data_IF_197988378479
#
_entry.id   IF_197988378479
#
_cell.length_a   1.000
_cell.length_b   1.000
_cell.length_c   1.000
_cell.angle_alpha   90.00
_cell.angle_beta   90.00
_cell.angle_gamma   90.00
#
_symmetry.space_group_name_H-M   'P 1'
#
loop_
_entity.id
_entity.type
_entity.pdbx_description
1 polymer ?
#
# COMPACT_ATOMS: atom_id res chain seq x y z
N UNK A 1 -0.62 30.82 27.80
CA UNK A 1 -1.77 31.58 27.02
C UNK A 1 -1.45 30.32 26.14
N UNK A 2 -2.96 29.64 25.06
CA UNK A 2 -3.10 28.70 24.63
C UNK A 2 -2.09 27.68 23.69
N UNK A 3 -2.34 26.25 24.72
CA UNK A 3 -2.34 24.91 23.78
C UNK A 3 -3.54 24.94 23.60
N UNK A 4 -4.32 24.77 22.31
CA UNK A 4 -4.94 23.99 21.74
C UNK A 4 -4.92 23.51 20.40
N UNK A 5 -5.57 22.23 19.83
CA UNK A 5 -6.48 21.88 18.69
C UNK A 5 -5.14 21.15 18.31
N UNK A 6 -4.50 19.82 18.93
CA UNK A 6 -4.81 18.26 17.72
C UNK A 6 -5.62 17.50 18.33
N UNK A 7 -7.07 17.29 17.37
CA UNK A 7 -7.67 15.86 17.19
C UNK A 7 -8.95 16.34 16.84
N UNK A 8 -8.59 16.67 14.59
CA UNK A 8 -9.50 16.73 14.35
C UNK A 8 -8.71 16.09 12.86
N UNK A 9 -8.95 14.78 12.90
CA UNK A 9 -8.11 13.95 11.59
C UNK A 9 -8.81 12.74 11.45
N UNK A 10 -9.05 11.92 12.65
CA UNK A 10 -9.42 10.91 12.46
C UNK A 10 -11.22 10.71 12.32
N UNK A 11 -11.89 11.83 12.59
CA UNK A 11 -13.40 11.85 12.01
C UNK A 11 -14.18 11.88 10.58
N UNK A 12 -12.88 12.19 9.43
CA UNK A 12 -13.35 12.06 8.44
C UNK A 12 -13.75 10.79 8.13
N UNK A 13 -13.24 9.70 7.93
CA UNK A 13 -12.91 8.88 7.22
C UNK A 13 -14.31 7.26 7.42
N UNK A 14 -15.49 7.73 8.51
CA UNK A 14 -16.06 6.63 9.12
C UNK A 14 -17.70 6.98 8.69
N UNK A 15 -17.61 7.81 7.81
CA UNK A 15 -18.99 8.53 7.47
C UNK A 15 -19.72 8.17 6.57
N UNK A 16 -19.15 7.17 5.63
CA UNK A 16 -19.88 6.43 3.93
C UNK A 16 -20.78 5.97 4.40
N UNK A 17 -21.26 5.52 5.67
CA UNK A 17 -22.19 4.22 5.88
C UNK A 17 -24.11 4.86 5.87
N UNK A 18 -24.19 5.87 5.78
CA UNK A 18 -25.62 6.55 5.78
C UNK A 18 -26.58 7.02 4.36
N UNK A 19 -25.93 6.63 3.11
CA UNK A 19 -27.43 7.51 2.29
C UNK A 19 -27.39 6.69 1.08
N UNK A 20 -26.99 5.51 0.71
CA UNK A 20 -27.81 4.16 0.46
C UNK A 20 -28.92 3.35 1.29
N UNK A 21 -29.96 3.57 0.89
CA UNK A 21 -31.28 2.21 1.58
C UNK A 21 -31.67 3.04 2.74
N UNK A 22 -32.62 4.05 2.23
CA UNK A 22 -33.95 4.53 2.92
C UNK A 22 -35.23 4.21 1.78
N UNK A 23 -35.39 3.11 1.09
CA UNK A 23 -37.59 3.32 1.18
C UNK A 23 -37.22 1.66 0.57
N UNK A 24 -37.50 1.12 1.94
CA UNK A 24 -38.37 -0.45 1.64
C UNK A 24 -38.91 -0.62 2.89
N UNK A 25 -40.29 -0.45 3.51
CA UNK A 25 -41.18 -0.86 3.82
C UNK A 25 -42.27 0.34 4.07
N UNK A 26 -43.28 0.20 3.60
CA UNK A 26 -44.67 -0.34 4.03
C UNK A 26 -45.54 -0.20 2.40
N UNK A 27 -46.10 -1.71 2.45
CA UNK A 27 -47.09 -1.99 1.72
C UNK A 27 -48.49 -1.48 1.96
N UNK A 28 -49.40 -0.83 1.39
CA UNK A 28 -51.30 -0.64 1.50
C UNK A 28 -51.43 0.38 0.38
N UNK A 29 -52.47 -0.31 -0.01
CA UNK A 29 -52.83 -0.28 -1.11
C UNK A 29 -54.18 1.08 -1.79
N UNK A 30 -53.68 1.67 -2.20
CA UNK A 30 -54.68 2.74 -3.08
C UNK A 30 -54.33 3.52 -4.69
N UNK A 31 -55.00 2.34 -5.10
CA UNK A 31 -54.76 3.42 -6.80
C UNK A 31 -55.04 4.65 -6.61
N UNK A 32 -54.47 5.72 -7.27
CA UNK A 32 -55.09 7.23 -8.22
C UNK A 32 -54.09 7.18 -9.28
N UNK A 33 -54.29 7.41 -9.90
CA UNK A 33 -53.62 6.92 -11.70
C UNK A 33 -53.14 8.96 -11.69
N UNK A 34 -51.82 8.85 -11.93
CA UNK A 34 -51.26 9.61 -12.12
C UNK A 34 -49.66 10.20 -13.17
N UNK A 35 -49.86 9.93 -14.07
CA UNK A 35 -48.60 9.67 -15.03
C UNK A 35 -47.37 11.16 -14.76
N UNK A 36 -46.41 10.31 -14.25
CA UNK A 36 -45.36 10.66 -13.79
C UNK A 36 -44.44 9.49 -14.59
N UNK A 37 -43.11 10.43 -15.77
CA UNK A 37 -42.22 9.18 -16.28
C UNK A 37 -41.19 8.89 -15.36
N UNK A 38 -41.21 7.56 -15.09
CA UNK A 38 -39.88 7.10 -14.40
C UNK A 38 -39.32 7.26 -15.97
N UNK A 39 -38.17 7.98 -15.43
CA UNK A 39 -37.23 8.32 -16.21
C UNK A 39 -36.09 7.01 -15.97
N UNK A 40 -36.08 5.87 -16.31
CA UNK A 40 -34.81 5.17 -16.24
C UNK A 40 -33.25 6.20 -16.47
N UNK A 41 -33.00 6.21 -15.44
CA UNK A 41 -31.30 7.06 -15.57
C UNK A 41 -30.14 5.83 -15.37
N UNK A 42 -30.44 4.62 -14.85
CA UNK A 42 -29.38 4.16 -14.41
C UNK A 42 -28.49 3.41 -15.95
N UNK A 43 -28.10 4.59 -16.44
CA UNK A 43 -26.97 3.94 -17.66
C UNK A 43 -25.59 3.79 -16.95
N UNK A 44 -24.96 2.94 -17.17
CA UNK A 44 -23.92 1.87 -16.22
C UNK A 44 -22.93 3.26 -16.83
N UNK A 45 -22.03 3.39 -15.85
CA UNK A 45 -21.05 4.67 -16.27
C UNK A 45 -19.90 3.94 -16.77
N UNK A 46 -19.59 2.34 -16.48
CA UNK A 46 -18.51 1.89 -16.83
C UNK A 46 -19.64 0.49 -17.14
N UNK A 47 -19.19 -0.22 -18.01
CA UNK A 47 -19.31 -1.60 -18.42
C UNK A 47 -17.64 -2.86 -18.60
N UNK A 48 -17.54 -3.75 -17.59
CA UNK A 48 -16.57 -4.40 -18.73
C UNK A 48 -16.89 -5.70 -19.54
N UNK A 49 -16.37 -5.90 -20.09
CA UNK A 49 -17.00 -6.65 -21.54
C UNK A 49 -15.33 -7.39 -21.73
N UNK A 50 -14.92 -8.46 -21.27
CA UNK A 50 -14.12 -9.45 -21.51
C UNK A 50 -12.70 -8.37 -21.32
N UNK A 51 -12.34 -8.17 -22.50
CA UNK A 51 -10.79 -7.37 -22.64
C UNK A 51 -10.99 -6.03 -22.72
N UNK A 52 -12.06 -5.05 -22.00
CA UNK A 52 -12.18 -3.89 -22.54
C UNK A 52 -12.86 -3.16 -21.69
N UNK A 53 -13.06 -2.34 -20.96
CA UNK A 53 -13.73 -1.20 -20.42
C UNK A 53 -14.50 -0.62 -21.17
N UNK A 54 -15.77 -0.20 -21.63
CA UNK A 54 -16.66 0.61 -21.85
C UNK A 54 -17.15 1.45 -21.26
N UNK A 55 -16.39 2.75 -21.49
CA UNK A 55 -16.78 3.82 -20.66
C UNK A 55 -18.00 4.86 -21.13
N UNK A 56 -18.92 5.07 -19.86
CA UNK A 56 -20.00 6.50 -21.05
C UNK A 56 -19.34 7.69 -20.40
N UNK A 57 -19.24 8.26 -20.74
CA UNK A 57 -18.26 9.43 -20.98
C UNK A 57 -19.14 10.44 -20.07
N UNK A 58 -20.50 10.58 -20.45
CA UNK A 58 -21.07 12.04 -19.27
C UNK A 58 -21.85 10.92 -18.47
N UNK A 59 -22.18 10.37 -18.35
CA UNK A 59 -22.47 9.01 -17.06
C UNK A 59 -21.65 8.52 -16.22
N UNK A 60 -19.92 8.82 -16.51
CA UNK A 60 -19.14 8.57 -15.57
C UNK A 60 -18.94 9.97 -15.05
N UNK A 61 -19.00 11.23 -15.69
CA UNK A 61 -18.82 12.32 -15.58
C UNK A 61 -20.12 12.60 -14.52
N UNK A 62 -21.27 12.49 -14.67
CA UNK A 62 -22.09 12.57 -13.43
C UNK A 62 -21.96 11.63 -11.98
N UNK A 63 -21.90 10.14 -12.44
CA UNK A 63 -21.71 9.61 -11.30
C UNK A 63 -20.31 9.76 -10.46
N UNK A 64 -19.27 10.16 -10.99
CA UNK A 64 -17.92 10.78 -10.15
C UNK A 64 -18.15 12.37 -9.65
N UNK A 65 -19.12 13.08 -10.51
CA UNK A 65 -19.71 14.43 -9.83
C UNK A 65 -20.54 14.51 -8.27
N UNK A 66 -21.50 13.05 -8.80
CA UNK A 66 -22.09 13.08 -7.38
C UNK A 66 -21.41 12.37 -6.56
N UNK A 67 -20.61 11.16 -6.60
CA UNK A 67 -20.05 10.69 -5.43
C UNK A 67 -18.83 12.32 -4.57
N UNK A 68 -18.41 12.77 -5.55
CA UNK A 68 -17.78 14.20 -4.78
C UNK A 68 -18.88 14.96 -4.19
N UNK A 69 -19.77 15.35 -4.62
CA UNK A 69 -20.65 15.76 -3.92
C UNK A 69 -21.34 15.79 -2.61
N UNK A 70 -21.54 13.78 -2.32
CA UNK A 70 -22.37 13.35 -1.45
C UNK A 70 -21.43 13.03 -0.21
N UNK A 71 -19.99 13.60 -0.42
CA UNK A 71 -19.05 12.48 0.82
C UNK A 71 -18.52 13.54 1.04
N UNK A 72 -18.57 13.84 2.42
CA UNK A 72 -18.15 14.95 3.43
C UNK A 72 -15.50 14.90 3.38
N UNK A 73 -16.07 13.44 2.95
CA UNK A 73 -14.54 12.76 2.86
C UNK A 73 -14.07 13.38 1.48
N UNK A 74 -14.69 14.09 0.66
CA UNK A 74 -14.36 14.25 -0.55
C UNK A 74 -14.04 15.61 -0.93
N UNK A 75 -14.59 16.15 0.05
CA UNK A 75 -14.97 18.03 0.19
C UNK A 75 -13.42 18.89 0.30
N UNK A 76 -13.28 18.95 -1.41
CA UNK A 76 -11.75 19.89 -1.53
C UNK A 76 -11.58 19.45 -3.09
N UNK A 77 -12.01 18.21 -3.37
CA UNK A 77 -11.88 17.85 -4.70
C UNK A 77 -12.55 18.20 -5.79
N UNK A 78 -11.96 18.36 -6.75
CA UNK A 78 -12.83 19.21 -8.08
C UNK A 78 -13.27 18.64 -8.70
N UNK A 79 -14.49 19.22 -9.17
CA UNK A 79 -15.64 18.34 -9.78
C UNK A 79 -15.04 18.22 -11.37
N UNK A 80 -15.38 17.41 -12.57
CA UNK A 80 -15.08 17.11 -13.50
C UNK A 80 -16.08 17.98 -14.55
N UNK A 81 -15.69 18.98 -14.59
CA UNK A 81 -15.66 20.31 -15.60
C UNK A 81 -16.11 19.97 -17.21
N UNK A 82 -15.27 19.25 -18.02
CA UNK A 82 -14.96 19.13 -19.16
C UNK A 82 -13.58 18.11 -19.60
N UNK A 83 -14.16 17.58 -20.56
CA UNK A 83 -13.57 16.52 -21.73
C UNK A 83 -11.81 17.29 -22.20
N UNK A 84 -11.36 17.24 -22.47
CA UNK A 84 -10.56 17.43 -23.74
C UNK A 84 -10.13 16.20 -24.26
N UNK A 85 -10.39 16.70 -25.87
CA UNK A 85 -10.20 15.21 -26.50
C UNK A 85 -9.13 15.94 -27.31
N UNK A 86 -8.08 14.70 -27.59
CA UNK A 86 -6.98 14.33 -28.17
C UNK A 86 -7.05 13.07 -29.45
N UNK A 87 -6.73 13.01 -30.43
CA UNK A 87 -6.57 12.11 -31.34
C UNK A 87 -5.07 11.71 -31.68
N UNK A 88 -4.80 10.59 -31.39
CA UNK A 88 -3.13 9.83 -31.44
C UNK A 88 -3.74 8.71 -32.36
N UNK A 89 -2.89 8.97 -33.44
CA UNK A 89 -2.99 7.62 -34.39
C UNK A 89 -4.32 6.84 -34.57
N UNK A 90 -4.59 5.50 -33.78
CA UNK A 90 -5.37 4.88 -34.05
C UNK A 90 -6.47 4.82 -32.77
N UNK A 91 -6.15 6.19 -31.50
CA UNK A 91 -6.98 6.17 -30.46
C UNK A 91 -7.56 7.37 -30.11
N UNK A 92 -8.64 7.91 -29.72
CA UNK A 92 -9.08 9.00 -29.17
C UNK A 92 -8.74 9.20 -27.09
N UNK A 93 -7.79 10.15 -27.07
CA UNK A 93 -7.74 10.26 -25.74
C UNK A 93 -8.38 11.29 -25.15
N UNK A 94 -9.49 11.01 -24.22
CA UNK A 94 -10.37 12.09 -23.63
C UNK A 94 -9.55 12.43 -21.99
N UNK A 95 -9.06 13.75 -22.14
CA UNK A 95 -8.14 13.86 -20.69
C UNK A 95 -9.10 15.22 -19.87
N UNK A 96 -8.93 14.84 -18.29
CA UNK A 96 -9.78 15.92 -17.44
C UNK A 96 -8.68 16.27 -16.67
N UNK A 97 -8.72 17.21 -16.19
CA UNK A 97 -7.82 17.59 -14.81
C UNK A 97 -8.97 17.65 -13.67
N UNK A 98 -8.64 17.15 -12.84
CA UNK A 98 -9.50 16.89 -11.32
C UNK A 98 -8.24 17.43 -10.17
N UNK A 99 -8.53 18.85 -9.69
CA UNK A 99 -7.09 18.88 -8.92
C UNK A 99 -5.97 19.34 -9.39
N UNK A 100 -5.05 18.41 -8.78
CA UNK A 100 -3.50 18.73 -9.58
C UNK A 100 -3.39 17.14 -10.13
N UNK A 101 -4.73 16.50 -10.55
CA UNK A 101 -4.51 15.02 -11.31
C UNK A 101 -5.06 15.25 -12.52
N UNK A 102 -4.09 14.51 -13.18
CA UNK A 102 -5.18 14.26 -14.81
C UNK A 102 -5.55 12.77 -14.53
N UNK A 103 -7.33 12.55 -14.84
CA UNK A 103 -7.35 11.58 -15.60
C UNK A 103 -7.94 11.43 -16.87
N UNK A 104 -7.05 10.30 -17.59
CA UNK A 104 -7.44 10.06 -19.15
C UNK A 104 -7.96 8.70 -19.04
N UNK A 105 -8.57 8.63 -20.63
CA UNK A 105 -9.51 7.65 -21.18
C UNK A 105 -8.93 7.28 -22.32
N UNK A 106 -8.14 6.63 -22.54
CA UNK A 106 -7.85 5.78 -24.31
C UNK A 106 -9.36 4.97 -24.91
N UNK A 107 -9.58 5.76 -26.10
CA UNK A 107 -10.86 4.59 -26.70
C UNK A 107 -10.03 4.41 -28.36
N UNK A 108 -10.48 3.20 -28.56
CA UNK A 108 -10.02 2.71 -29.60
C UNK A 108 -10.80 3.02 -30.93
N UNK A 109 -10.01 3.71 -31.89
CA UNK A 109 -11.04 4.09 -32.61
C UNK A 109 -12.03 3.44 -33.36
N UNK A 110 -11.36 2.19 -33.52
CA UNK A 110 -12.29 0.79 -34.09
C UNK A 110 -12.63 -0.11 -33.09
N UNK A 111 -13.93 0.62 -32.55
CA UNK A 111 -14.93 -0.02 -31.94
C UNK A 111 -15.31 0.45 -30.47
N UNK A 112 -16.25 1.14 -29.85
CA UNK A 112 -16.32 1.67 -28.84
C UNK A 112 -15.46 1.42 -27.17
N UNK A 113 -14.42 1.20 -27.50
CA UNK A 113 -13.75 -0.17 -26.40
C UNK A 113 -12.79 1.13 -25.67
N UNK A 114 -12.22 1.29 -24.39
CA UNK A 114 -11.48 1.89 -23.39
C UNK A 114 -10.66 0.84 -23.11
N UNK A 115 -9.43 1.51 -23.16
CA UNK A 115 -8.14 0.68 -22.96
C UNK A 115 -7.44 0.37 -21.45
N UNK A 116 -7.75 1.59 -20.70
CA UNK A 116 -7.15 1.86 -19.31
C UNK A 116 -7.93 3.62 -18.79
N UNK A 117 -8.13 3.42 -17.50
CA UNK A 117 -8.67 4.96 -16.98
C UNK A 117 -6.49 5.20 -15.86
N UNK A 118 -5.98 6.40 -15.94
CA UNK A 118 -4.27 6.52 -15.91
C UNK A 118 -5.10 8.12 -15.13
N UNK A 119 -4.28 7.93 -13.62
CA UNK A 119 -4.53 9.11 -13.27
C UNK A 119 -2.59 9.38 -12.71
N UNK A 120 -2.75 10.12 -13.09
CA UNK A 120 -0.99 11.19 -13.65
C UNK A 120 -1.11 12.27 -12.45
N UNK A 121 0.20 11.84 -11.58
CA UNK A 121 0.75 12.99 -10.88
C UNK A 121 2.05 13.93 -11.24
N UNK A 122 2.19 14.75 -11.15
CA UNK A 122 3.49 15.41 -11.63
C UNK A 122 4.18 16.97 -10.45
N UNK A 123 4.65 16.28 -9.37
CA UNK A 123 5.02 16.61 -8.78
C UNK A 123 5.60 16.56 -6.64
N UNK A 124 6.49 17.38 -6.19
CA UNK A 124 6.88 16.86 -5.07
C UNK A 124 5.14 17.21 -4.25
N UNK A 125 4.46 15.87 -4.26
CA UNK A 125 3.53 16.46 -3.06
C UNK A 125 3.09 16.39 -2.09
N UNK A 126 2.79 17.04 -1.21
CA UNK A 126 1.65 17.13 0.22
C UNK A 126 1.16 16.13 0.19
N UNK A 127 1.41 16.05 1.55
CA UNK A 127 0.54 14.76 2.69
C UNK A 127 -1.21 15.20 1.73
N UNK A 128 -1.49 16.45 1.64
CA UNK A 128 -3.00 16.43 1.12
C UNK A 128 -3.01 16.11 -0.22
N UNK A 129 -2.06 16.24 -1.37
CA UNK A 129 -2.32 16.03 -2.44
C UNK A 129 -2.23 13.88 -2.25
N UNK A 130 -1.54 14.00 -1.52
CA UNK A 130 -1.25 11.79 -1.37
C UNK A 130 -2.65 11.56 -0.72
N UNK A 131 -3.26 11.99 -0.45
CA UNK A 131 -4.74 11.49 0.55
C UNK A 131 -5.98 12.11 -0.58
N UNK A 132 -5.50 12.91 -1.60
CA UNK A 132 -6.68 13.63 -2.65
C UNK A 132 -6.19 12.49 -3.93
N UNK A 133 -4.97 11.85 -3.69
CA UNK A 133 -4.60 10.98 -5.28
C UNK A 133 -5.47 9.45 -4.59
N UNK A 134 -5.14 9.13 -3.49
CA UNK A 134 -6.08 8.20 -2.71
C UNK A 134 -7.76 7.84 -3.16
N UNK A 135 -8.02 9.20 -2.49
CA UNK A 135 -9.07 9.32 -2.48
C UNK A 135 -9.85 9.07 -4.26
N UNK A 136 -9.03 10.07 -4.92
CA UNK A 136 -9.86 9.85 -6.23
C UNK A 136 -9.29 8.75 -6.82
N UNK A 137 -8.32 7.53 -6.66
CA UNK A 137 -7.90 6.35 -6.82
C UNK A 137 -9.61 5.13 -6.51
N UNK A 138 -9.50 5.47 -5.04
CA UNK A 138 -10.86 4.58 -4.70
C UNK A 138 -12.32 5.21 -5.36
N UNK A 139 -12.39 6.36 -5.65
CA UNK A 139 -13.87 6.44 -6.11
C UNK A 139 -13.83 5.98 -7.66
N UNK A 140 -12.69 5.83 -8.61
CA UNK A 140 -12.41 5.45 -9.69
C UNK A 140 -12.78 3.80 -9.54
N UNK A 141 -12.09 3.04 -8.60
CA UNK A 141 -12.44 1.50 -8.41
C UNK A 141 -13.90 1.83 -8.11
N UNK A 142 -14.96 2.18 -7.13
CA UNK A 142 -15.69 2.21 -6.59
C UNK A 142 -16.67 1.99 -8.09
N UNK A 143 -15.83 2.85 -8.97
CA UNK A 143 -17.57 3.51 -10.14
C UNK A 143 -17.16 2.48 -11.39
N UNK A 144 -15.96 1.32 -11.45
CA UNK A 144 -15.93 -0.07 -11.68
C UNK A 144 -16.72 -0.80 -11.23
N UNK A 145 -16.55 -1.12 -9.78
CA UNK A 145 -16.84 -2.74 -8.70
C UNK A 145 -17.69 -2.86 -8.82
N UNK A 146 -18.74 -1.84 -8.66
CA UNK A 146 -20.23 -1.77 -7.77
C UNK A 146 -20.25 -2.70 -6.44
N UNK A 147 -18.94 -2.41 -5.51
CA UNK A 147 -18.54 -3.21 -4.46
C UNK A 147 -19.82 -3.63 -3.73
N UNK A 148 -20.00 -4.56 -2.83
CA UNK A 148 -21.05 -4.76 -1.75
C UNK A 148 -20.17 -4.17 -0.53
N UNK A 149 -21.25 -3.36 0.41
CA UNK A 149 -20.45 -2.51 1.67
C UNK A 149 -19.01 -3.00 1.85
N UNK A 150 -19.39 -4.86 2.47
CA UNK A 150 -18.07 -5.28 3.48
C UNK A 150 -16.73 -5.18 2.50
N UNK A 151 -17.38 -5.91 0.73
CA UNK A 151 -15.93 -6.04 0.23
C UNK A 151 -15.51 -4.71 0.12
N UNK A 152 -15.89 -3.64 0.02
CA UNK A 152 -15.50 -1.94 -0.54
C UNK A 152 -14.33 -2.02 0.70
N UNK A 153 -14.23 -2.27 1.75
CA UNK A 153 -13.91 -1.76 3.05
C UNK A 153 -12.42 -3.07 2.65
N UNK A 154 -12.69 -3.92 3.07
CA UNK A 154 -11.37 -5.03 2.30
C UNK A 154 -10.60 -4.11 0.94
N UNK A 155 -10.86 -4.05 -0.23
CA UNK A 155 -10.18 -3.62 -1.29
C UNK A 155 -9.88 -2.35 -0.78
N UNK A 156 -10.44 -1.45 0.05
CA UNK A 156 -9.64 -0.14 0.54
C UNK A 156 -8.53 -0.29 0.92
N UNK A 157 -8.67 -1.42 2.04
CA UNK A 157 -7.60 -1.30 2.75
C UNK A 157 -6.23 -1.73 1.92
N UNK A 158 -6.35 -2.61 0.86
CA UNK A 158 -5.11 -3.14 -0.48
C UNK A 158 -5.08 -1.83 -0.57
N UNK A 159 -5.84 -1.14 -1.26
CA UNK A 159 -5.20 -0.27 -2.55
C UNK A 159 -4.58 0.50 -1.31
N UNK A 160 -4.97 0.81 -0.54
CA UNK A 160 -4.10 1.91 0.66
C UNK A 160 -2.95 1.40 1.30
N UNK A 161 -2.62 -0.07 1.14
CA UNK A 161 -1.36 -0.79 1.55
C UNK A 161 -0.47 -0.85 0.43
N UNK A 162 -0.79 -1.36 -1.17
CA UNK A 162 -0.37 -0.93 -2.08
C UNK A 162 -0.11 0.33 -2.33
N UNK A 163 -0.79 1.71 -2.35
CA UNK A 163 -0.17 3.07 -2.56
C UNK A 163 1.00 3.34 -1.71
N UNK A 164 0.62 3.16 0.03
CA UNK A 164 1.85 3.32 0.37
C UNK A 164 3.12 2.61 0.07
N UNK A 165 3.33 1.29 -0.36
CA UNK A 165 4.48 0.43 -0.36
C UNK A 165 5.00 1.62 -1.67
N UNK A 166 4.51 1.75 -2.40
CA UNK A 166 4.76 2.53 -3.71
C UNK A 166 5.30 3.72 -3.55
N UNK A 167 4.64 4.82 -2.88
CA UNK A 167 5.02 5.89 -2.39
C UNK A 167 6.36 6.19 -1.11
N UNK A 168 6.14 4.49 -0.30
CA UNK A 168 7.41 4.70 0.41
C UNK A 168 8.83 4.17 -0.39
N UNK A 169 8.46 3.50 -1.29
CA UNK A 169 9.79 2.80 -2.21
C UNK A 169 10.30 4.46 -2.90
N UNK A 170 9.75 5.60 -3.51
CA UNK A 170 9.68 6.84 -3.72
C UNK A 170 10.92 7.02 -3.25
N UNK A 171 11.14 7.31 -1.69
CA UNK A 171 12.06 7.76 -0.61
C UNK A 171 13.07 7.09 -0.79
N UNK A 172 13.41 6.30 -1.73
CA UNK A 172 14.53 4.88 -1.79
C UNK A 172 15.69 5.50 -3.06
N UNK A 173 15.24 6.50 -4.10
CA UNK A 173 15.95 6.52 -5.30
C UNK A 173 15.60 7.81 -5.64
N UNK A 174 17.31 7.95 -6.03
CA UNK A 174 17.43 9.58 -6.63
C UNK A 174 17.61 9.52 -8.04
N UNK A 175 17.81 8.52 -9.03
CA UNK A 175 17.69 8.19 -10.56
C UNK A 175 16.82 7.54 -11.66
N UNK A 176 16.14 8.48 -11.73
CA UNK A 176 15.73 7.90 -13.54
C UNK A 176 15.21 6.92 -13.99
N UNK A 177 14.87 5.60 -13.12
CA UNK A 177 14.55 4.36 -13.77
C UNK A 177 12.77 4.36 -13.31
N UNK A 178 12.38 3.44 -13.13
CA UNK A 178 10.63 2.69 -12.94
C UNK A 178 10.72 1.88 -11.34
N UNK A 179 10.48 2.52 -10.31
CA UNK A 179 10.99 2.37 -9.39
C UNK A 179 9.89 1.32 -8.43
N UNK A 180 8.84 1.37 -8.39
CA UNK A 180 7.83 0.79 -7.64
C UNK A 180 6.62 0.34 -8.56
N UNK A 181 6.36 -0.74 -8.61
CA UNK A 181 5.01 -1.29 -9.02
C UNK A 181 4.16 -2.04 -7.79
N UNK A 182 2.65 -1.96 -7.95
CA UNK A 182 2.01 -2.99 -7.47
C UNK A 182 0.94 -3.14 -7.94
N UNK A 183 -0.08 -4.14 -7.24
CA UNK A 183 -1.21 -4.20 -8.01
C UNK A 183 -2.16 -5.02 -7.16
N UNK A 184 -3.70 -4.19 -6.98
CA UNK A 184 -4.96 -4.93 -6.29
C UNK A 184 -5.77 -5.44 -7.28
N UNK A 185 -6.58 -6.56 -7.65
CA UNK A 185 -7.09 -7.25 -7.77
C UNK A 185 -8.62 -7.09 -7.19
N UNK A 186 -9.74 -6.34 -8.05
CA UNK A 186 -10.97 -6.08 -7.76
C UNK A 186 -11.75 -7.55 -8.36
N UNK A 187 -12.92 -7.51 -8.65
CA UNK A 187 -14.07 -8.55 -9.09
C UNK A 187 -14.24 -8.22 -10.52
N UNK A 188 -14.02 -6.86 -11.09
CA UNK A 188 -13.85 -7.31 -12.57
C UNK A 188 -12.86 -6.68 -13.24
N UNK A 189 -11.70 -5.77 -12.08
CA UNK A 189 -10.74 -5.07 -12.53
C UNK A 189 -9.24 -5.50 -12.33
N UNK A 190 -8.45 -5.08 -12.76
CA UNK A 190 -6.71 -4.95 -12.07
C UNK A 190 -6.82 -3.20 -11.95
N UNK A 191 -6.12 -3.53 -10.79
CA UNK A 191 -5.51 -2.05 -10.47
C UNK A 191 -4.08 -1.43 -10.11
N UNK A 192 -3.61 -1.51 -11.17
CA UNK A 192 -1.67 -1.14 -10.94
C UNK A 192 -1.67 -0.15 -10.46
N UNK A 193 -0.70 0.43 -9.30
CA UNK A 193 0.05 1.64 -8.90
C UNK A 193 1.33 1.43 -9.42
N UNK A 194 1.82 2.14 -10.08
CA UNK A 194 3.07 2.46 -10.13
C UNK A 194 3.70 3.57 -10.03
N UNK A 195 5.31 3.90 -9.70
CA UNK A 195 5.86 5.43 -9.33
C UNK A 195 6.90 5.34 -10.48
N UNK A 196 7.14 6.08 -11.01
CA UNK A 196 8.28 6.57 -11.69
C UNK A 196 9.24 8.11 -11.40
N UNK A 197 9.80 7.79 -11.83
CA UNK A 197 11.06 9.36 -11.68
C UNK A 197 11.48 9.27 -12.74
N UNK A 198 11.85 11.04 -13.64
CA UNK A 198 12.12 10.88 -15.06
C UNK A 198 13.22 12.00 -14.59
N UNK A 199 14.33 11.92 -15.17
CA UNK A 199 15.22 12.80 -14.67
C UNK A 199 14.85 14.09 -16.45
N UNK A 200 14.09 14.91 -16.25
CA UNK A 200 13.94 16.44 -16.97
C UNK A 200 14.78 16.64 -17.66
N UNK A 201 14.90 17.52 -19.05
CA UNK A 201 15.48 17.50 -20.28
C UNK A 201 16.58 18.67 -19.44
N UNK A 202 16.73 18.94 -18.80
CA UNK A 202 17.14 20.38 -18.12
C UNK A 202 18.21 19.66 -16.88
N UNK A 203 18.50 18.41 -16.95
CA UNK A 203 18.85 17.41 -15.65
C UNK A 203 19.06 17.99 -14.54
N UNK A 204 18.24 19.04 -14.17
CA UNK A 204 18.51 19.59 -12.72
C UNK A 204 17.20 19.16 -11.83
N UNK A 205 15.92 18.46 -12.73
CA UNK A 205 14.96 18.43 -11.99
C UNK A 205 14.11 16.92 -12.10
N UNK A 206 13.56 16.50 -11.53
CA UNK A 206 12.91 15.31 -11.51
C UNK A 206 11.75 15.34 -11.36
N UNK A 207 11.31 14.50 -12.60
CA UNK A 207 9.26 14.09 -12.60
C UNK A 207 8.98 13.43 -12.14
N UNK A 208 8.60 13.70 -10.94
CA UNK A 208 8.13 12.50 -10.13
C UNK A 208 6.67 12.03 -10.29
N UNK A 209 6.43 10.62 -10.93
CA UNK A 209 4.90 10.44 -11.16
C UNK A 209 4.54 9.10 -11.07
N UNK A 210 3.59 9.44 -10.16
CA UNK A 210 2.95 7.97 -9.76
C UNK A 210 1.60 7.60 -10.93
N UNK A 211 1.65 6.44 -11.28
CA UNK A 211 0.58 6.28 -12.52
C UNK A 211 -0.59 5.44 -11.64
N UNK A 212 -1.46 5.38 -11.62
CA UNK A 212 -2.82 4.38 -11.15
C UNK A 212 -3.32 4.13 -12.44
N UNK A 213 -3.40 3.01 -12.87
CA UNK A 213 -4.10 2.11 -14.12
C UNK A 213 -5.05 1.26 -13.77
N UNK A 214 -6.48 0.89 -14.17
CA UNK A 214 -7.28 0.03 -14.41
C UNK A 214 -7.46 -0.64 -15.70
N UNK A 215 -7.34 -1.69 -15.27
CA UNK A 215 -7.91 -2.79 -16.86
C UNK A 215 -8.77 -3.64 -16.29
N UNK A 216 -9.84 -4.80 -17.63
CA UNK A 216 -10.51 -5.39 -16.57
C UNK A 216 -9.55 -6.85 -16.23
N UNK A 217 -10.46 -7.43 -15.34
CA UNK A 217 -9.46 -8.67 -14.81
C UNK A 217 -9.72 -10.08 -15.38
N UNK A 218 -8.58 -9.89 -16.51
CA UNK A 218 -8.23 -11.03 -17.50
C UNK A 218 -7.28 -12.24 -16.96
N UNK A 219 -6.91 -12.99 -17.29
CA UNK A 219 -5.84 -14.26 -17.01
C UNK A 219 -4.17 -13.14 -17.39
N UNK A 220 -4.35 -12.30 -18.58
CA UNK A 220 -3.64 -11.96 -19.32
C UNK A 220 -3.44 -10.71 -18.46
N UNK A 221 -3.78 -9.92 -18.58
CA UNK A 221 -3.91 -8.60 -17.13
C UNK A 221 -3.74 -9.08 -15.84
N UNK A 222 -3.91 -9.83 -15.31
CA UNK A 222 -3.39 -10.60 -13.96
C UNK A 222 -1.80 -11.12 -13.77
N UNK A 223 -1.87 -11.74 -14.79
CA UNK A 223 -0.04 -11.98 -15.91
C UNK A 223 0.58 -11.15 -15.76
N UNK A 224 0.27 -10.03 -16.20
CA UNK A 224 1.01 -8.95 -16.58
C UNK A 224 1.69 -7.70 -15.48
N UNK A 225 0.72 -7.89 -14.71
CA UNK A 225 0.75 -7.07 -13.26
C UNK A 225 1.73 -7.60 -12.80
N UNK A 226 1.76 -9.61 -12.18
CA UNK A 226 2.30 -10.32 -11.48
C UNK A 226 3.58 -10.59 -11.87
N UNK A 227 3.80 -10.18 -13.23
CA UNK A 227 5.10 -10.17 -13.85
C UNK A 227 5.84 -9.27 -13.66
N UNK A 228 5.58 -7.85 -13.64
CA UNK A 228 6.34 -6.33 -12.82
C UNK A 228 6.97 -6.77 -11.65
N UNK A 229 6.04 -7.39 -10.30
CA UNK A 229 6.30 -7.62 -9.18
C UNK A 229 7.36 -8.31 -8.88
N UNK A 230 7.69 -9.63 -9.72
CA UNK A 230 9.00 -10.27 -10.08
C UNK A 230 10.17 -9.47 -9.95
N UNK A 231 9.63 -8.26 -11.57
CA UNK A 231 11.04 -7.26 -11.37
C UNK A 231 11.62 -6.73 -10.61
N UNK A 232 10.57 -6.47 -10.08
CA UNK A 232 10.81 -5.28 -8.29
C UNK A 232 11.89 -5.88 -7.30
N UNK A 233 12.28 -7.42 -7.82
CA UNK A 233 12.74 -8.10 -6.02
C UNK A 233 14.06 -7.47 -6.27
N UNK A 234 14.99 -7.61 -6.90
CA UNK A 234 16.59 -7.36 -7.37
C UNK A 234 16.95 -5.83 -7.30
N UNK A 235 16.71 -4.72 -6.43
CA UNK A 235 17.15 -3.27 -6.84
C UNK A 235 17.30 -3.03 -4.91
N UNK A 236 18.85 -2.64 -5.20
CA UNK A 236 19.78 -2.47 -3.88
C UNK A 236 19.34 -1.20 -3.13
N UNK A 237 18.67 -0.93 -1.80
CA UNK A 237 18.80 -0.07 -0.88
C UNK A 237 19.96 0.72 -0.98
N UNK A 238 20.13 1.92 -0.73
CA UNK A 238 21.15 2.81 -0.77
C UNK A 238 20.91 3.66 0.63
N UNK A 239 22.39 3.23 1.47
CA UNK A 239 22.38 4.01 2.91
C UNK A 239 22.73 5.15 2.79
N UNK A 240 21.96 6.27 3.36
CA UNK A 240 22.31 8.01 3.15
C UNK A 240 23.28 8.28 4.23
N UNK A 241 24.26 8.19 4.25
CA UNK A 241 25.04 8.46 5.10
C UNK A 241 25.45 10.32 5.04
N UNK A 242 25.08 10.96 6.41
CA UNK A 242 24.93 11.97 6.78
C UNK A 242 26.46 12.16 7.76
N UNK A 243 26.92 13.22 6.85
CA UNK A 243 28.47 13.80 7.14
C UNK A 243 27.92 14.37 8.83
N UNK A 244 28.52 13.71 9.80
CA UNK A 244 28.85 14.77 10.75
C UNK A 244 30.62 13.82 11.47
N UNK A 245 31.51 15.20 11.37
CA UNK A 245 32.80 15.52 12.06
C UNK A 245 32.24 15.12 13.41
N UNK A 246 32.88 13.87 14.01
CA UNK A 246 33.31 14.32 15.37
C UNK A 246 34.76 13.28 15.80
N UNK A 247 35.63 14.05 15.97
CA UNK A 247 36.66 13.19 17.09
C UNK A 247 37.12 11.96 17.41
N UNK A 248 38.44 11.55 16.64
CA UNK A 248 39.87 11.11 17.24
C UNK A 248 39.62 10.55 18.46
N UNK A 249 39.96 9.19 19.19
CA UNK A 249 40.66 9.06 19.79
C UNK A 249 41.56 7.34 19.41
N UNK A 250 42.56 7.75 19.31
CA UNK A 250 43.60 6.86 18.77
C UNK A 250 44.23 5.87 20.37
N UNK A 251 43.93 4.55 20.66
CA UNK A 251 44.88 3.56 20.96
C UNK A 251 45.25 2.44 20.03
N UNK A 252 46.51 2.48 19.17
CA UNK A 252 46.92 0.85 18.57
C UNK A 252 47.58 0.62 19.97
N UNK A 253 48.06 -0.61 20.21
CA UNK A 253 48.52 -1.86 19.51
C UNK A 253 48.68 -2.88 20.37
N UNK A 254 48.81 -4.01 19.55
CA UNK A 254 49.15 -4.97 19.38
C UNK A 254 49.68 -5.81 20.31
N UNK A 255 49.86 -7.70 20.20
CA UNK A 255 49.94 -8.55 19.45
C UNK A 255 49.79 -9.64 19.48
N UNK A 256 48.96 -9.75 18.95
CA UNK A 256 49.05 -11.64 18.14
C UNK A 256 49.24 -12.93 19.22
N UNK A 257 48.59 -14.33 18.93
CA UNK A 257 49.28 -15.62 17.94
C UNK A 257 47.74 -16.34 17.81
N UNK A 258 48.15 -16.89 16.62
CA UNK A 258 47.30 -17.41 15.70
C UNK A 258 46.44 -18.84 16.44
N UNK A 259 45.32 -18.78 15.78
CA UNK A 259 44.57 -19.94 15.23
C UNK A 259 43.21 -20.44 15.44
N UNK A 260 42.49 -19.16 14.61
CA UNK A 260 40.84 -19.14 14.14
C UNK A 260 40.69 -17.61 13.54
N UNK A 261 40.73 -17.84 12.47
CA UNK A 261 40.47 -16.86 11.39
C UNK A 261 39.67 -17.03 9.91
N UNK A 262 39.00 -17.95 10.03
CA UNK A 262 37.78 -18.04 8.84
C UNK A 262 36.62 -17.80 9.08
N UNK A 263 36.26 -18.59 10.50
CA UNK A 263 34.37 -18.64 10.65
C UNK A 263 33.78 -17.03 11.19
N UNK A 264 34.76 -16.29 11.39
CA UNK A 264 34.35 -14.74 12.21
C UNK A 264 33.87 -14.16 10.94
N UNK A 265 34.64 -13.84 9.97
CA UNK A 265 33.87 -13.41 8.89
C UNK A 265 32.85 -13.62 8.08
N UNK A 266 32.65 -14.88 8.30
CA UNK A 266 31.18 -15.39 7.60
C UNK A 266 29.97 -15.11 8.58
N UNK A 267 30.22 -15.42 10.09
CA UNK A 267 29.29 -15.07 11.12
C UNK A 267 28.89 -13.72 10.95
N UNK A 268 29.97 -12.79 11.46
CA UNK A 268 29.76 -11.21 10.83
C UNK A 268 28.80 -10.88 9.63
N UNK A 269 29.18 -11.74 8.66
CA UNK A 269 28.61 -11.12 7.34
C UNK A 269 27.11 -11.86 7.73
N UNK A 270 26.46 -12.98 8.24
CA UNK A 270 25.12 -13.19 8.67
C UNK A 270 24.56 -12.35 9.98
N UNK A 271 25.43 -11.87 10.26
CA UNK A 271 24.28 -10.50 10.99
C UNK A 271 24.20 -9.60 10.90
N UNK A 272 25.39 -9.26 9.83
CA UNK A 272 24.60 -8.06 8.99
C UNK A 272 23.74 -7.91 7.83
N UNK A 273 23.68 -9.32 7.08
CA UNK A 273 22.13 -9.39 6.36
C UNK A 273 21.15 -9.71 7.35
N UNK A 274 20.75 -10.13 8.31
CA UNK A 274 20.00 -10.18 9.12
C UNK A 274 19.64 -8.10 9.45
N UNK A 275 20.60 -8.07 10.25
CA UNK A 275 20.41 -6.26 9.94
C UNK A 275 19.55 -5.51 9.34
N UNK A 276 20.54 -6.08 8.05
CA UNK A 276 19.52 -5.29 7.11
C UNK A 276 18.96 -5.23 6.50
N UNK A 277 18.24 -6.78 6.63
CA UNK A 277 16.96 -7.31 6.84
C UNK A 277 16.21 -6.72 7.10
N UNK A 278 16.27 -6.54 8.79
CA UNK A 278 15.29 -6.11 9.68
C UNK A 278 15.20 -4.79 9.03
N UNK A 279 16.28 -3.62 8.71
CA UNK A 279 15.91 -2.04 8.83
C UNK A 279 15.51 -1.65 7.38
N UNK A 280 15.45 -3.00 6.33
CA UNK A 280 15.09 -3.11 4.85
C UNK A 280 13.11 -2.85 4.97
N UNK A 281 12.91 -4.03 5.99
CA UNK A 281 11.44 -4.14 6.20
C UNK A 281 10.51 -3.46 7.50
N UNK A 282 11.27 -3.10 8.30
CA UNK A 282 10.78 -2.21 9.87
C UNK A 282 11.01 -0.74 9.54
N UNK A 283 11.86 0.16 8.58
CA UNK A 283 12.38 1.07 8.99
C UNK A 283 13.73 1.12 9.90
N UNK A 284 14.84 2.35 9.39
CA UNK A 284 15.94 2.38 10.50
C UNK A 284 15.40 3.19 11.25
N UNK A 285 14.32 3.96 11.56
CA UNK A 285 13.82 4.39 12.92
C UNK A 285 13.46 3.58 13.58
N UNK A 286 12.58 2.16 13.15
CA UNK A 286 11.89 1.08 14.03
C UNK A 286 12.78 0.09 14.44
N UNK A 287 13.86 -0.02 14.11
CA UNK A 287 14.91 -1.09 14.17
C UNK A 287 15.67 -0.63 15.63
N UNK A 288 15.34 -1.61 16.34
CA UNK A 288 15.99 -1.91 17.99
C UNK A 288 17.05 -2.30 18.04
N UNK A 289 17.18 -3.46 17.87
CA UNK A 289 18.50 -4.38 17.84
C UNK A 289 17.88 -6.08 17.41
N UNK A 290 19.43 -6.55 16.83
CA UNK A 290 19.09 -7.83 16.37
C UNK A 290 20.43 -8.52 17.10
N UNK A 291 20.04 -9.71 17.75
CA UNK A 291 20.81 -10.37 18.49
C UNK A 291 21.04 -12.14 17.77
N UNK A 292 22.42 -11.84 17.54
CA UNK A 292 22.62 -13.31 16.71
C UNK A 292 23.49 -14.20 17.64
N UNK A 293 23.10 -15.53 18.01
CA UNK A 293 23.80 -16.55 18.48
C UNK A 293 24.35 -17.10 17.60
N UNK A 294 25.71 -17.11 17.09
CA UNK A 294 26.37 -17.78 16.23
C UNK A 294 26.59 -19.43 16.57
N UNK A 295 26.71 -19.94 17.90
CA UNK A 295 26.71 -21.08 17.72
C UNK A 295 25.17 -21.99 17.99
N UNK A 296 23.99 -21.77 17.97
CA UNK A 296 22.86 -22.06 18.06
C UNK A 296 22.30 -21.76 16.97
N UNK A 297 22.74 -20.69 15.64
CA UNK A 297 22.58 -20.44 14.59
C UNK A 297 20.81 -19.51 15.13
N UNK A 298 21.08 -18.84 15.85
CA UNK A 298 19.90 -18.72 16.33
C UNK A 298 19.78 -16.83 16.70
N UNK A 299 18.47 -16.14 15.87
CA UNK A 299 18.73 -14.91 16.10
C UNK A 299 17.46 -13.92 17.08
N UNK A 300 17.63 -13.29 17.98
CA UNK A 300 16.64 -12.02 18.05
C UNK A 300 16.81 -11.13 17.34
N UNK A 301 15.36 -11.08 16.84
CA UNK A 301 15.10 -9.66 16.04
C UNK A 301 14.15 -9.03 17.26
N UNK A 302 14.62 -7.87 17.56
CA UNK A 302 13.61 -6.59 18.08
C UNK A 302 13.56 -5.37 17.31
N UNK A 303 12.16 -5.25 17.24
CA UNK A 303 12.02 -3.92 16.14
C UNK A 303 10.74 -3.41 16.96
N UNK A 304 10.41 -1.90 16.18
CA UNK A 304 9.42 -1.74 16.52
C UNK A 304 8.07 -1.23 15.78
N UNK A 305 6.76 -1.78 15.67
CA UNK A 305 5.94 -2.29 14.89
C UNK A 305 5.74 -0.51 14.25
N UNK A 306 5.59 -0.79 12.38
CA UNK A 306 5.11 0.97 12.22
C UNK A 306 3.48 1.27 12.86
N UNK A 307 3.30 2.06 13.27
CA UNK A 307 2.21 2.82 13.34
C UNK A 307 1.26 3.32 11.44
N UNK A 308 0.12 3.00 11.78
CA UNK A 308 -0.30 2.92 10.21
C UNK A 308 -1.70 3.39 10.83
N UNK A 309 -2.82 3.79 9.46
CA UNK A 309 -4.01 4.64 9.75
C UNK A 309 -4.83 4.32 10.56
N UNK A 310 -4.86 3.13 11.22
CA UNK A 310 -6.19 2.26 12.13
C UNK A 310 -5.11 1.46 12.79
N UNK A 311 -5.59 1.09 13.80
CA UNK A 311 -5.10 0.10 14.97
C UNK A 311 -4.94 -1.37 14.48
N UNK A 312 -6.08 -1.83 13.48
CA UNK A 312 -6.23 -2.84 12.72
C UNK A 312 -4.80 -2.92 11.55
N UNK A 313 -4.93 -2.11 10.41
CA UNK A 313 -3.95 -1.97 9.90
C UNK A 313 -2.59 -2.24 10.47
N UNK A 314 -2.18 -1.14 11.66
CA UNK A 314 -1.09 -0.76 12.50
C UNK A 314 -0.74 -3.01 13.04
N UNK A 315 -1.67 -3.74 13.52
CA UNK A 315 -1.78 -4.98 13.80
C UNK A 315 -0.99 -5.92 12.42
N UNK A 316 -2.17 -5.88 11.08
CA UNK A 316 -1.72 -6.25 10.38
C UNK A 316 -0.40 -6.14 9.48
N UNK A 317 0.07 -5.05 9.23
CA UNK A 317 1.70 -4.33 9.21
C UNK A 317 2.97 -4.72 9.87
N UNK A 318 2.39 -4.82 11.36
CA UNK A 318 3.22 -6.02 12.18
C UNK A 318 3.59 -7.42 11.77
N UNK A 319 2.25 -8.09 11.42
CA UNK A 319 2.47 -9.49 10.94
C UNK A 319 3.46 -9.94 9.62
N UNK A 320 2.82 -8.37 8.47
CA UNK A 320 3.19 -8.22 7.29
C UNK A 320 5.13 -7.94 7.46
N UNK A 321 5.43 -6.92 8.52
CA UNK A 321 6.89 -7.12 8.38
C UNK A 321 7.57 -8.44 9.08
N UNK A 322 7.00 -8.70 10.22
CA UNK A 322 7.24 -10.58 10.50
C UNK A 322 7.56 -11.62 8.94
N UNK A 323 6.33 -11.39 8.32
CA UNK A 323 6.55 -12.12 6.72
C UNK A 323 7.61 -11.54 5.70
N UNK A 324 7.74 -10.58 6.07
CA UNK A 324 8.58 -9.79 4.61
C UNK A 324 9.87 -10.32 5.26
N UNK A 325 10.29 -9.72 6.99
CA UNK A 325 11.82 -10.23 7.52
C UNK A 325 12.65 -11.91 6.94
N UNK A 326 11.13 -12.82 7.43
CA UNK A 326 11.54 -13.89 6.99
C UNK A 326 11.85 -14.02 5.66
N UNK A 327 10.90 -13.72 4.61
CA UNK A 327 11.58 -13.75 3.43
C UNK A 327 12.67 -13.34 3.26
N UNK A 328 13.28 -12.15 3.40
CA UNK A 328 14.42 -11.69 2.97
C UNK A 328 15.44 -12.50 3.63
N UNK A 329 15.55 -12.95 4.67
CA UNK A 329 16.42 -14.38 5.80
C UNK A 329 16.45 -15.37 5.16
N UNK A 330 15.45 -15.61 4.33
CA UNK A 330 15.36 -16.87 4.02
C UNK A 330 16.46 -18.27 3.56
N UNK A 331 17.22 -17.29 2.60
CA UNK A 331 18.41 -17.94 2.20
C UNK A 331 19.84 -18.07 2.86
N UNK A 332 19.38 -17.95 4.71
CA UNK A 332 19.97 -18.42 5.66
C UNK A 332 20.40 -19.54 6.30
N UNK A 333 20.50 -20.19 5.99
CA UNK A 333 20.82 -22.01 5.93
C UNK A 333 20.60 -22.26 7.82
N UNK A 334 19.92 -23.00 8.13
CA UNK A 334 19.89 -23.48 9.70
C UNK A 334 19.51 -22.24 10.98
N UNK A 335 19.27 -21.00 10.24
CA UNK A 335 18.62 -20.26 11.65
C UNK A 335 17.06 -20.18 11.83
N UNK A 336 17.43 -20.09 13.35
CA UNK A 336 16.13 -20.02 14.22
C UNK A 336 15.77 -18.59 14.15
N UNK A 337 14.24 -18.18 14.04
CA UNK A 337 14.56 -16.68 14.20
C UNK A 337 13.09 -16.46 15.21
N UNK A 338 13.72 -15.27 16.71
CA UNK A 338 12.72 -14.61 17.56
C UNK A 338 12.20 -13.70 17.16
N UNK A 339 10.89 -12.89 17.13
CA UNK A 339 10.67 -11.53 16.85
C UNK A 339 9.95 -11.41 18.58
N UNK A 340 10.53 -10.04 18.64
CA UNK A 340 10.20 -9.21 19.75
C UNK A 340 9.31 -7.95 19.20
N UNK A 341 8.58 -7.66 18.59
CA UNK A 341 7.59 -6.78 17.93
C UNK A 341 7.27 -5.65 19.21
N UNK A 342 7.91 -4.69 19.22
CA UNK A 342 7.94 -3.41 20.11
C UNK A 342 6.25 -2.01 19.77
N UNK A 343 5.29 -1.88 20.28
CA UNK A 343 4.31 -1.04 20.22
C UNK A 343 4.32 0.32 21.18
N UNK A 344 4.24 1.62 20.48
CA UNK A 344 3.40 2.49 22.00
C UNK A 344 1.94 2.44 22.31
N UNK A 345 1.68 1.51 23.36
CA UNK A 345 0.74 1.30 23.51
C UNK A 345 0.37 2.54 24.98
N UNK A 346 -1.19 3.14 24.45
CA UNK A 346 -1.76 3.79 25.68
C UNK A 346 -2.56 3.12 26.68
N UNK A 347 -1.91 3.69 27.85
CA UNK A 347 -2.87 2.86 29.04
C UNK A 347 -4.35 3.89 28.79
N UNK A 348 -5.23 3.57 30.45
CA UNK A 348 -6.59 4.03 30.09
C UNK A 348 -6.85 5.56 31.04
N UNK A 349 -5.62 5.47 31.74
CA UNK A 349 -5.20 6.94 31.94
C UNK A 349 -4.51 8.13 31.02
N UNK A 350 -4.21 7.88 29.29
CA UNK A 350 -3.52 8.31 28.75
C UNK A 350 -1.92 8.46 28.74
N UNK A 351 -1.34 7.55 29.61
CA UNK A 351 0.22 7.72 29.79
C UNK A 351 0.54 6.47 28.44
N UNK A 352 1.34 6.79 28.25
CA UNK A 352 2.37 6.17 26.45
C UNK A 352 3.74 5.29 26.78
N UNK A 353 3.73 4.26 26.81
CA UNK A 353 4.87 2.77 26.67
C UNK A 353 4.81 2.30 25.94
N UNK A 354 6.14 2.07 25.68
CA UNK A 354 6.65 0.95 23.93
C UNK A 354 6.74 0.00 24.79
N UNK A 355 5.94 -1.24 24.96
CA UNK A 355 5.74 -2.66 25.25
C UNK A 355 5.74 -3.86 24.17
N UNK A 356 6.59 -5.19 24.83
CA UNK A 356 6.43 -6.09 23.42
C UNK A 356 5.05 -6.22 23.47
N UNK A 357 4.14 -6.26 21.78
CA UNK A 357 2.72 -6.49 21.66
C UNK A 357 2.79 -8.15 20.75
N UNK A 358 4.20 -8.08 20.06
CA UNK A 358 3.95 -9.47 19.50
C UNK A 358 5.28 -10.16 20.02
N UNK A 359 5.37 -11.70 20.23
CA UNK A 359 6.29 -12.37 20.38
C UNK A 359 6.20 -13.90 19.02
N UNK A 360 6.98 -14.02 18.58
CA UNK A 360 6.55 -14.95 17.44
C UNK A 360 8.15 -15.89 17.44
N UNK A 361 8.20 -16.96 17.50
CA UNK A 361 9.43 -18.49 16.99
C UNK A 361 9.26 -19.00 15.78
N UNK A 362 10.12 -18.65 14.64
CA UNK A 362 9.63 -19.85 13.35
C UNK A 362 11.28 -20.37 13.75
N UNK A 363 11.56 -21.96 14.22
CA UNK A 363 12.39 -22.63 13.38
C UNK A 363 12.92 -22.63 12.56
N UNK A 364 14.15 -23.09 12.21
CA UNK A 364 14.36 -23.51 10.90
C UNK A 364 13.50 -24.50 9.93
N UNK A 365 13.19 -25.51 10.88
CA UNK A 365 11.87 -26.54 9.84
C UNK A 365 11.22 -26.09 9.37
N UNK A 366 10.02 -24.75 10.51
CA UNK A 366 9.34 -24.13 9.79
C UNK A 366 9.20 -23.62 9.05
N UNK A 367 10.52 -22.12 8.58
CA UNK A 367 10.90 -21.48 7.75
C UNK A 367 10.94 -22.24 6.77
N UNK A 368 11.53 -23.55 6.40
CA UNK A 368 11.86 -24.13 5.16
C UNK A 368 10.51 -24.64 4.89
N UNK A 369 9.64 -25.02 5.41
CA UNK A 369 8.44 -25.50 5.34
C UNK A 369 7.19 -24.51 4.51
N UNK A 370 7.49 -23.27 4.60
CA UNK A 370 6.71 -22.09 4.38
C UNK A 370 6.95 -21.90 2.80
N UNK A 371 6.14 -22.04 1.67
CA UNK A 371 6.08 -22.15 0.19
C UNK A 371 5.57 -20.56 0.15
N UNK A 372 7.01 -20.06 0.01
CA UNK A 372 6.98 -18.96 -0.70
C UNK A 372 6.60 -18.35 -1.86
N UNK A 373 6.78 -19.75 -2.63
CA UNK A 373 6.09 -19.47 -4.39
C UNK A 373 5.13 -19.78 -4.31
N UNK A 374 3.82 -19.84 -3.48
CA UNK A 374 2.54 -19.80 -3.13
C UNK A 374 2.17 -18.72 -2.68
N UNK A 375 0.79 -18.51 -2.87
CA UNK A 375 0.64 -16.90 -1.82
C UNK A 375 0.52 -17.15 -0.47
N UNK A 376 1.65 -17.33 0.30
CA UNK A 376 1.76 -16.93 1.92
C UNK A 376 1.01 -15.45 2.63
N UNK A 377 -0.24 -15.33 2.87
CA UNK A 377 -0.20 -14.57 3.52
C UNK A 377 -0.28 -13.84 5.20
N UNK A 378 0.45 -12.79 5.24
CA UNK A 378 0.75 -12.46 6.52
C UNK A 378 -0.60 -13.08 7.58
N UNK A 379 -1.58 -12.88 7.66
CA UNK A 379 -2.56 -13.34 8.26
C UNK A 379 -2.09 -14.93 8.96
N UNK A 380 -1.43 -15.51 7.80
CA UNK A 380 -1.40 -16.96 8.27
C UNK A 380 0.21 -17.26 9.11
N UNK A 381 1.08 -15.88 9.54
CA UNK A 381 2.37 -16.17 10.00
C UNK A 381 1.81 -16.74 11.41
N UNK A 382 1.13 -16.10 12.14
CA UNK A 382 0.89 -16.66 13.49
C UNK A 382 0.25 -18.02 13.99
N UNK A 383 -0.64 -18.50 12.68
CA UNK A 383 -0.34 -19.93 12.18
C UNK A 383 0.42 -21.22 12.13
N UNK A 384 1.68 -20.42 11.64
CA UNK A 384 2.60 -21.15 11.22
C UNK A 384 3.56 -20.96 12.19
N UNK A 385 4.03 -20.03 12.64
CA UNK A 385 4.73 -19.89 13.65
C UNK A 385 4.93 -21.46 15.33
N UNK A 386 5.88 -21.55 15.78
CA UNK A 386 6.05 -22.58 16.21
C UNK A 386 5.68 -22.25 17.56
N UNK A 387 5.99 -20.92 17.71
CA UNK A 387 5.16 -20.09 19.35
C UNK A 387 4.99 -19.02 19.10
N UNK A 388 3.89 -18.57 19.29
CA UNK A 388 3.04 -16.99 19.05
C UNK A 388 2.37 -16.53 20.43
N UNK A 389 2.80 -14.92 20.79
CA UNK A 389 1.85 -14.35 21.41
C UNK A 389 1.58 -13.59 20.89
N UNK A 390 0.61 -12.83 21.04
CA UNK A 390 -0.03 -11.32 20.90
C UNK A 390 -0.36 -10.44 22.12
N UNK A 391 -0.39 -9.31 22.27
CA UNK A 391 -1.05 -8.70 23.27
C UNK A 391 -2.71 -8.53 23.20
N UNK A 392 -3.27 -8.69 23.69
CA UNK A 392 -5.03 -8.78 23.75
C UNK A 392 -5.16 -7.43 22.86
N UNK A 393 -4.81 -6.44 22.85
CA UNK A 393 -5.20 -5.19 22.12
C UNK A 393 -4.83 -5.69 20.92
N UNK A 394 -3.67 -6.29 20.54
CA UNK A 394 -3.15 -6.78 18.73
C UNK A 394 -4.20 -7.72 18.90
N UNK A 395 -4.28 -8.58 19.45
CA UNK A 395 -5.09 -9.62 19.43
C UNK A 395 -6.74 -9.18 18.66
N UNK A 396 -7.57 -8.19 19.56
CA UNK A 396 -8.57 -8.23 19.09
C UNK A 396 -8.45 -6.83 17.55
N UNK A 397 -7.60 -6.31 17.28
CA UNK A 397 -6.95 -5.65 16.19
C UNK A 397 -6.94 -6.61 15.02
N UNK A 398 -6.59 -7.78 15.31
CA UNK A 398 -6.38 -9.27 14.34
C UNK A 398 -7.84 -9.67 13.98
N UNK A 399 -8.88 -9.51 14.73
CA UNK A 399 -10.03 -10.40 14.76
C UNK A 399 -11.08 -9.34 14.21
N UNK A 400 -10.76 -8.17 13.87
CA UNK A 400 -11.40 -7.60 12.97
C UNK A 400 -11.31 -7.07 11.63
#
# INVERSE_FOLDING_TARGET
MKKLMYFIGVCALCAVMATSCANSETQDKQEVDNSVEETNTNKKAIEVDDEYLIIDKESFTDVFNTMIESSETLKGIEKIEKWDKTNLEENEIYKTSVSNFIIQFEKLKKGEKCLYIELVDSTDNSEEDYNNMLAIMYVLATICEDFDNSKSEEFKNDMLEVFNDVVNTKRCFKNGDKLADGYVLGEKCVYDISYTSFKSIDDTTFDNTIYFSISPATEKNISASMSSEEMSEEIPFCSTKSDEESDKEINQAETTNESQQNDTSEQDAQEQKIITATKKVFGEENYIDVFYEPEDNFVLIKAKGKDLLSSSMTAKGMLKSIKDTLYEIREIPDLNVDFNIVYTMVNSAGDTSDDIVIKATYKNETRNNINWNEYVLHEDMPKIADEWWAHTAIQAELEE
#
